data_IF_098681796420
#
_entry.id   IF_098681796420
#
_cell.length_a   1.000
_cell.length_b   1.000
_cell.length_c   1.000
_cell.angle_alpha   90.00
_cell.angle_beta   90.00
_cell.angle_gamma   90.00
#
_symmetry.space_group_name_H-M   'P 1'
#
loop_
_entity.id
_entity.type
_entity.pdbx_description
1 polymer ?
#
# COMPACT_ATOMS: atom_id res chain seq x y z
N UNK A 1 -35.23 -37.82 27.62
CA UNK A 1 -33.65 -37.34 27.20
C UNK A 1 -32.85 -37.51 25.93
N UNK A 2 -32.40 -36.69 25.60
CA UNK A 2 -30.84 -36.07 24.87
C UNK A 2 -30.61 -36.74 23.58
N UNK A 3 -30.17 -36.92 22.61
CA UNK A 3 -29.66 -35.44 21.91
C UNK A 3 -29.44 -35.45 20.58
N UNK A 4 -30.85 -34.77 19.65
CA UNK A 4 -30.56 -34.43 18.14
C UNK A 4 -29.14 -33.46 17.69
N UNK A 5 -28.05 -34.38 17.30
CA UNK A 5 -26.98 -33.80 17.10
C UNK A 5 -27.14 -32.63 15.71
N UNK A 6 -26.24 -31.32 16.16
CA UNK A 6 -27.08 -30.19 15.39
C UNK A 6 -26.46 -30.52 13.70
N UNK A 7 -27.62 -29.74 12.97
CA UNK A 7 -27.27 -29.10 12.21
C UNK A 7 -26.54 -28.46 11.35
N UNK A 8 -24.78 -29.31 11.23
CA UNK A 8 -24.18 -28.17 10.88
C UNK A 8 -24.63 -27.34 9.38
N UNK A 9 -24.79 -26.12 9.60
CA UNK A 9 -25.94 -25.11 8.22
C UNK A 9 -24.18 -24.24 8.03
N UNK A 10 -23.52 -24.88 6.87
CA UNK A 10 -22.64 -24.32 6.34
C UNK A 10 -23.10 -22.52 5.95
N UNK A 11 -22.55 -21.75 6.57
CA UNK A 11 -23.49 -20.77 6.02
C UNK A 11 -22.32 -20.14 5.15
N UNK A 12 -22.15 -20.12 3.70
CA UNK A 12 -21.27 -19.89 2.65
C UNK A 12 -22.27 -18.58 2.70
N UNK A 13 -21.38 -17.38 3.52
CA UNK A 13 -21.67 -15.82 3.43
C UNK A 13 -20.63 -15.61 1.63
N UNK A 14 -21.66 -15.29 0.71
CA UNK A 14 -21.75 -15.06 -0.62
C UNK A 14 -21.38 -13.73 -0.95
N UNK A 15 -20.25 -12.89 -0.52
CA UNK A 15 -19.89 -11.93 -1.24
C UNK A 15 -20.39 -11.83 -2.41
N UNK A 16 -21.02 -10.49 -3.30
CA UNK A 16 -21.17 -10.54 -4.19
C UNK A 16 -19.63 -9.85 -4.68
N UNK A 17 -18.88 -11.13 -5.72
CA UNK A 17 -17.69 -11.19 -6.25
C UNK A 17 -18.50 -9.74 -7.70
N UNK A 18 -18.62 -8.64 -7.76
CA UNK A 18 -18.87 -7.82 -9.16
C UNK A 18 -17.94 -8.55 -10.24
N UNK A 19 -18.60 -8.85 -10.76
CA UNK A 19 -17.53 -9.80 -12.10
C UNK A 19 -16.91 -8.20 -13.53
N UNK A 20 -17.16 -7.21 -12.88
CA UNK A 20 -16.20 -6.20 -13.58
C UNK A 20 -14.73 -6.63 -13.89
N UNK A 21 -14.38 -6.52 -15.44
CA UNK A 21 -12.52 -6.30 -15.30
C UNK A 21 -12.07 -4.91 -14.55
N UNK A 22 -11.79 -5.32 -13.68
CA UNK A 22 -10.94 -4.53 -12.54
C UNK A 22 -9.58 -4.19 -13.79
N UNK A 23 -9.75 -3.45 -14.79
CA UNK A 23 -8.35 -2.79 -14.89
C UNK A 23 -7.58 -2.36 -13.60
N UNK A 24 -6.82 -2.73 -13.47
CA UNK A 24 -6.51 -2.37 -11.93
C UNK A 24 -5.04 -1.00 -12.15
N UNK A 25 -5.64 -0.27 -12.52
CA UNK A 25 -4.39 0.88 -12.88
C UNK A 25 -3.69 0.80 -11.63
N UNK A 26 -2.71 0.92 -11.23
CA UNK A 26 -1.83 0.48 -10.42
C UNK A 26 -1.60 1.90 -10.02
N UNK A 27 -1.73 2.35 -8.82
CA UNK A 27 -1.07 3.68 -7.78
C UNK A 27 0.07 3.41 -6.89
N UNK A 28 0.56 3.77 -7.02
CA UNK A 28 1.84 4.12 -6.29
C UNK A 28 1.90 5.11 -5.03
N UNK A 29 2.45 4.83 -3.96
CA UNK A 29 2.92 5.90 -3.18
C UNK A 29 4.39 5.25 -2.87
N UNK A 30 5.57 6.13 -2.88
CA UNK A 30 6.70 5.77 -2.26
C UNK A 30 7.18 6.58 -1.31
N UNK A 31 7.35 6.14 -0.24
CA UNK A 31 7.47 6.51 0.98
C UNK A 31 9.13 6.57 1.26
N UNK A 32 9.69 7.68 1.18
CA UNK A 32 11.15 8.00 1.13
C UNK A 32 11.92 8.25 2.08
N UNK A 33 12.70 8.45 3.10
CA UNK A 33 13.12 8.71 4.59
C UNK A 33 14.44 9.33 3.88
N UNK A 34 14.00 11.36 4.55
CA UNK A 34 15.09 12.61 3.83
C UNK A 34 16.03 12.01 4.62
N UNK A 35 16.33 11.09 6.01
CA UNK A 35 17.38 11.29 6.60
C UNK A 35 18.41 9.84 6.24
N UNK A 36 17.92 9.15 5.88
CA UNK A 36 18.55 7.73 5.84
C UNK A 36 19.26 7.94 4.44
N UNK A 37 20.35 7.48 4.34
CA UNK A 37 21.56 7.36 2.99
C UNK A 37 22.71 8.25 2.69
N UNK A 38 23.53 7.93 2.62
CA UNK A 38 24.92 8.46 2.46
C UNK A 38 24.94 8.90 1.11
N UNK A 39 24.31 8.55 0.35
CA UNK A 39 24.21 9.25 -1.28
C UNK A 39 23.29 9.58 -2.22
N UNK A 40 23.23 11.12 -2.46
CA UNK A 40 22.75 11.43 -3.49
C UNK A 40 20.99 10.71 -3.99
N UNK A 41 20.63 11.39 -2.62
CA UNK A 41 18.93 10.86 -2.77
C UNK A 41 17.86 11.51 -4.06
N UNK A 42 18.52 13.03 -4.63
CA UNK A 42 18.03 12.93 -6.20
C UNK A 42 17.69 12.08 -7.12
N UNK A 43 19.20 11.13 -7.04
CA UNK A 43 18.99 9.79 -8.08
C UNK A 43 18.05 8.97 -8.41
N UNK A 44 17.88 9.32 -6.79
CA UNK A 44 16.19 7.77 -6.24
C UNK A 44 14.82 7.86 -7.04
N UNK A 45 14.31 9.32 -6.58
CA UNK A 45 13.47 10.12 -6.98
C UNK A 45 13.06 9.91 -8.33
N UNK A 46 14.77 10.48 -9.28
CA UNK A 46 14.58 10.56 -10.62
C UNK A 46 14.14 9.08 -11.02
N UNK A 47 15.01 7.77 -10.52
CA UNK A 47 14.62 6.82 -10.88
C UNK A 47 13.49 6.29 -11.18
N UNK A 48 12.68 6.64 -9.66
CA UNK A 48 11.59 6.01 -9.74
C UNK A 48 10.54 6.92 -10.74
N UNK A 49 10.95 8.30 -11.13
CA UNK A 49 10.22 8.52 -12.07
C UNK A 49 10.37 8.50 -13.27
N UNK A 50 11.59 8.27 -13.85
CA UNK A 50 11.59 7.57 -15.21
C UNK A 50 10.96 6.39 -15.54
N UNK A 51 11.01 5.22 -14.04
CA UNK A 51 10.69 3.66 -13.96
C UNK A 51 8.99 4.13 -14.52
N UNK A 52 8.69 5.06 -13.26
CA UNK A 52 6.86 4.69 -13.16
C UNK A 52 6.45 5.90 -14.78
N UNK A 53 7.00 6.50 -14.99
CA UNK A 53 6.74 7.21 -16.00
C UNK A 53 6.63 5.91 -17.94
N UNK A 54 7.86 5.17 -17.94
CA UNK A 54 7.99 4.56 -18.75
C UNK A 54 6.90 3.34 -18.75
N UNK A 55 6.52 3.20 -17.87
CA UNK A 55 5.39 1.78 -17.73
C UNK A 55 4.08 2.83 -17.37
N UNK A 56 4.34 4.05 -17.92
CA UNK A 56 2.92 4.92 -17.60
C UNK A 56 1.74 4.51 -16.25
N UNK A 57 2.41 4.58 -14.99
CA UNK A 57 2.07 4.61 -13.99
C UNK A 57 1.72 5.36 -12.82
N UNK A 58 0.95 5.83 -12.22
CA UNK A 58 0.34 7.25 -11.56
C UNK A 58 0.73 6.49 -10.42
N UNK A 59 1.85 7.45 -9.86
CA UNK A 59 2.80 7.67 -8.31
C UNK A 59 3.12 9.00 -8.09
N UNK A 60 3.35 8.92 -6.43
CA UNK A 60 3.62 10.04 -5.53
C UNK A 60 4.87 9.65 -4.82
N UNK A 61 5.61 10.49 -4.62
CA UNK A 61 6.99 10.64 -3.51
C UNK A 61 6.13 11.53 -2.42
N UNK A 62 6.76 10.65 -1.27
CA UNK A 62 6.29 11.06 -0.03
C UNK A 62 7.25 10.98 1.21
N UNK A 63 8.41 11.76 1.80
CA UNK A 63 8.49 11.78 2.88
C UNK A 63 7.90 10.72 3.60
N UNK A 64 9.10 10.25 4.33
CA UNK A 64 8.32 9.26 5.54
C UNK A 64 8.26 10.14 6.69
N UNK A 65 7.37 9.98 7.98
CA UNK A 65 7.49 10.74 9.05
C UNK A 65 7.83 9.76 10.13
N UNK A 66 8.51 10.82 10.72
CA UNK A 66 9.77 10.03 12.18
C UNK A 66 8.77 9.96 12.96
N UNK A 67 7.58 10.60 13.43
CA UNK A 67 6.82 10.21 14.50
C UNK A 67 6.01 8.83 14.07
N UNK A 68 5.50 8.20 13.02
CA UNK A 68 5.31 7.11 12.55
C UNK A 68 3.74 7.74 12.27
N UNK A 69 3.10 8.76 12.11
CA UNK A 69 1.88 9.35 12.00
C UNK A 69 1.63 9.18 10.53
N UNK A 70 0.95 7.95 10.17
CA UNK A 70 0.52 7.56 9.11
C UNK A 70 -1.09 7.63 8.66
N UNK A 71 -1.85 8.01 9.74
CA UNK A 71 -3.07 7.81 9.48
C UNK A 71 -4.00 9.06 8.42
N UNK A 72 -2.99 10.16 8.45
CA UNK A 72 -3.85 11.03 7.24
C UNK A 72 -3.48 10.04 6.07
N UNK A 73 -2.15 8.86 5.79
CA UNK A 73 -1.83 8.36 4.61
C UNK A 73 -2.89 7.12 4.43
N UNK A 74 -3.09 6.72 5.28
CA UNK A 74 -4.60 5.86 5.51
C UNK A 74 -5.84 5.70 4.94
N UNK A 75 -6.11 7.08 5.08
CA UNK A 75 -7.25 7.52 4.59
C UNK A 75 -7.13 7.98 3.08
N UNK A 76 -6.04 8.20 2.49
CA UNK A 76 -5.65 9.15 1.01
C UNK A 76 -5.45 7.77 0.34
N UNK A 77 -4.79 6.42 1.19
CA UNK A 77 -5.19 4.93 0.35
C UNK A 77 -6.32 4.77 0.00
N UNK A 78 -7.36 4.81 0.97
CA UNK A 78 -8.63 4.60 0.89
C UNK A 78 -9.19 5.26 -0.20
N UNK A 79 -8.98 6.51 -0.18
CA UNK A 79 -9.89 7.48 -0.95
C UNK A 79 -9.21 7.72 -2.14
N UNK A 80 -8.29 7.79 -2.60
CA UNK A 80 -7.46 7.11 -3.91
C UNK A 80 -7.21 6.72 -4.71
N UNK A 81 -7.78 5.13 -3.89
CA UNK A 81 -7.57 4.18 -4.33
C UNK A 81 -6.03 3.43 -4.32
N UNK A 82 -5.01 3.68 -3.77
CA UNK A 82 -3.62 3.90 -3.91
C UNK A 82 -3.13 2.44 -3.73
N UNK A 83 -3.01 1.30 -4.82
CA UNK A 83 -3.00 0.03 -4.68
C UNK A 83 -1.74 0.02 -3.93
N UNK A 84 -0.67 0.33 -4.24
CA UNK A 84 0.55 -0.14 -3.66
C UNK A 84 1.40 0.98 -3.08
N UNK A 85 2.09 0.69 -1.78
CA UNK A 85 2.61 1.35 -0.69
C UNK A 85 4.25 1.11 -0.98
N UNK A 86 5.19 1.52 -1.05
CA UNK A 86 6.54 1.09 -1.08
C UNK A 86 7.60 1.99 -0.61
N UNK A 87 8.03 1.62 0.66
CA UNK A 87 8.67 2.41 1.42
C UNK A 87 10.35 2.27 1.32
N UNK A 88 11.64 3.34 0.99
CA UNK A 88 12.52 3.19 0.34
C UNK A 88 13.46 3.63 1.87
N UNK A 89 13.90 2.90 2.76
CA UNK A 89 15.16 3.75 3.70
C UNK A 89 15.61 2.43 3.96
N UNK A 90 16.47 2.49 5.25
CA UNK A 90 17.33 1.57 5.93
C UNK A 90 16.66 0.87 6.94
N UNK A 91 17.11 -0.17 7.92
CA UNK A 91 16.10 -1.04 8.58
C UNK A 91 15.28 -0.50 9.45
N UNK A 92 15.94 1.00 10.26
CA UNK A 92 15.38 2.15 11.20
C UNK A 92 13.92 2.32 10.48
N UNK A 93 13.97 2.41 9.04
CA UNK A 93 12.89 3.14 7.98
C UNK A 93 11.91 2.01 7.94
N UNK A 94 12.11 0.64 8.00
CA UNK A 94 10.99 -0.31 7.91
C UNK A 94 10.27 -0.52 8.75
N UNK A 95 10.91 -0.55 9.82
CA UNK A 95 10.11 -0.87 11.78
C UNK A 95 9.04 0.50 11.87
N UNK A 96 9.16 1.59 11.17
CA UNK A 96 7.77 2.27 11.59
C UNK A 96 6.82 2.79 10.89
N UNK A 97 6.81 1.83 9.98
CA UNK A 97 5.44 1.61 9.30
C UNK A 97 4.40 -0.18 9.33
N UNK A 98 5.42 -0.98 10.06
CA UNK A 98 4.91 -2.32 10.60
C UNK A 98 4.18 -2.26 11.90
#
# INVERSE_FOLDING_TARGET
>A
MSLKKGDQGSLSVRFPISSEPVSRERKFIFLINPISGIRKKDNLNDLIAQRMEKHNFSFRILPTDKDGNYAALAKKIKSEHITDVVICGGDGTVNSVV
#
